data_IF_792964563275
#
_entry.id   IF_792964563275
#
_cell.length_a   1.000
_cell.length_b   1.000
_cell.length_c   1.000
_cell.angle_alpha   90.00
_cell.angle_beta   90.00
_cell.angle_gamma   90.00
#
_symmetry.space_group_name_H-M   'P 1'
#
loop_
_entity.id
_entity.type
_entity.pdbx_description
1 polymer ?
#
# COMPACT_ATOMS: atom_id res chain seq x y z
N UNK A 1 -57.81 13.76 41.34
CA UNK A 1 -56.99 12.42 40.67
C UNK A 1 -55.75 12.74 39.96
N UNK A 2 -54.15 12.10 40.73
CA UNK A 2 -53.05 12.56 40.20
C UNK A 2 -52.94 11.75 39.77
N UNK A 3 -52.54 11.66 38.59
CA UNK A 3 -51.80 10.82 37.89
C UNK A 3 -50.37 10.62 37.98
N UNK A 4 -49.37 9.40 39.04
CA UNK A 4 -47.82 9.73 39.14
C UNK A 4 -47.60 9.04 37.91
N UNK A 5 -46.70 9.46 37.03
CA UNK A 5 -45.97 9.22 36.38
C UNK A 5 -44.43 8.78 36.41
N UNK A 6 -44.52 7.38 36.41
CA UNK A 6 -43.63 6.81 37.42
C UNK A 6 -42.53 6.65 36.02
N UNK A 7 -42.01 7.23 35.99
CA UNK A 7 -40.59 7.64 34.56
C UNK A 7 -39.09 6.66 35.43
N UNK A 8 -39.25 5.35 34.92
CA UNK A 8 -38.11 4.86 34.87
C UNK A 8 -36.95 5.50 34.03
N UNK A 9 -35.94 6.09 34.64
CA UNK A 9 -34.71 7.13 35.05
C UNK A 9 -34.04 6.10 34.25
N UNK A 10 -33.42 5.71 33.35
CA UNK A 10 -32.20 4.85 32.76
C UNK A 10 -31.17 5.57 33.59
N UNK A 11 -30.19 4.84 35.06
CA UNK A 11 -29.46 5.64 35.51
C UNK A 11 -28.57 6.41 34.22
N UNK A 12 -27.99 7.53 34.39
CA UNK A 12 -27.21 8.77 33.35
C UNK A 12 -25.97 8.14 33.09
N UNK A 13 -24.91 7.37 34.31
CA UNK A 13 -24.05 6.66 34.07
C UNK A 13 -23.94 5.55 33.32
N UNK A 14 -24.93 4.54 33.22
CA UNK A 14 -25.05 3.63 32.43
C UNK A 14 -25.08 4.11 30.93
N UNK A 15 -25.83 5.17 30.84
CA UNK A 15 -25.75 5.77 28.90
C UNK A 15 -24.59 6.40 28.82
N UNK A 16 -23.91 7.01 29.80
CA UNK A 16 -22.66 7.82 29.30
C UNK A 16 -21.64 6.39 28.77
N UNK A 17 -21.35 5.12 29.06
CA UNK A 17 -20.58 3.93 29.27
C UNK A 17 -21.07 3.50 27.79
N UNK A 18 -22.25 3.24 27.43
CA UNK A 18 -22.68 2.91 26.01
C UNK A 18 -22.03 4.23 25.18
N UNK A 19 -22.48 5.23 25.30
CA UNK A 19 -22.02 6.71 24.12
C UNK A 19 -20.64 6.62 24.28
N UNK A 20 -19.63 6.24 25.05
CA UNK A 20 -17.98 6.43 25.53
C UNK A 20 -17.70 4.93 24.77
N UNK A 21 -18.44 4.08 24.92
CA UNK A 21 -17.86 2.85 24.15
C UNK A 21 -17.83 2.95 22.68
N UNK A 22 -19.32 3.44 22.10
CA UNK A 22 -19.75 3.60 20.30
C UNK A 22 -18.65 4.44 19.96
N UNK A 23 -18.61 5.63 20.77
CA UNK A 23 -17.70 6.54 19.90
C UNK A 23 -16.17 5.85 20.01
N UNK A 24 -15.71 4.73 21.16
CA UNK A 24 -14.41 4.64 20.78
C UNK A 24 -14.23 3.58 19.80
N UNK A 25 -15.49 2.71 19.74
CA UNK A 25 -16.00 1.68 18.02
C UNK A 25 -16.26 2.52 16.98
N UNK A 26 -16.38 3.74 17.43
CA UNK A 26 -16.33 4.78 15.92
C UNK A 26 -14.97 4.95 15.66
N UNK A 27 -14.46 5.38 16.64
CA UNK A 27 -12.82 5.91 16.52
C UNK A 27 -12.09 4.72 15.61
N UNK A 28 -12.23 3.67 16.72
CA UNK A 28 -11.35 2.20 16.16
C UNK A 28 -12.09 1.95 14.60
N UNK A 29 -12.94 2.26 13.83
CA UNK A 29 -13.70 1.57 12.39
C UNK A 29 -13.68 3.37 12.05
N UNK A 30 -13.25 4.57 12.15
CA UNK A 30 -13.13 6.02 11.64
C UNK A 30 -11.98 5.69 10.16
N UNK A 31 -12.63 5.18 9.18
CA UNK A 31 -12.18 5.29 8.06
C UNK A 31 -10.29 5.19 7.65
N UNK A 32 -9.46 4.12 7.03
CA UNK A 32 -9.00 4.33 6.14
C UNK A 32 -9.36 5.26 5.28
N UNK A 33 -8.86 6.71 5.00
CA UNK A 33 -9.50 7.15 4.16
C UNK A 33 -8.67 6.78 2.40
N UNK A 34 -9.60 6.35 1.61
CA UNK A 34 -8.97 6.05 0.70
C UNK A 34 -8.71 6.80 -1.07
N UNK A 35 -7.58 7.29 -0.50
CA UNK A 35 -7.58 8.07 -1.73
C UNK A 35 -7.41 7.51 -3.08
N UNK A 36 -7.89 7.81 -4.23
CA UNK A 36 -7.80 8.03 -5.85
C UNK A 36 -6.91 8.57 -5.79
N UNK A 37 -5.06 7.73 -6.09
CA UNK A 37 -4.04 7.86 -6.53
C UNK A 37 -4.00 8.10 -8.08
N UNK A 38 -3.80 8.79 -8.88
CA UNK A 38 -3.48 8.81 -10.21
C UNK A 38 -1.88 8.79 -10.40
N UNK A 39 -1.15 7.80 -11.34
CA UNK A 39 -0.03 8.07 -11.46
C UNK A 39 0.52 8.83 -12.46
N UNK A 40 1.69 9.45 -12.65
CA UNK A 40 1.86 9.90 -13.97
C UNK A 40 3.53 9.44 -14.13
N UNK A 41 3.87 9.91 -15.11
CA UNK A 41 5.30 9.48 -15.63
C UNK A 41 6.42 10.86 -15.86
N UNK A 42 7.60 10.18 -15.43
CA UNK A 42 9.05 10.94 -15.43
C UNK A 42 9.32 12.00 -16.82
N UNK A 43 9.34 13.22 -16.78
CA UNK A 43 9.35 14.06 -15.90
C UNK A 43 7.92 13.88 -15.64
N UNK A 44 7.36 14.52 -13.88
CA UNK A 44 6.68 15.03 -13.84
C UNK A 44 5.27 14.55 -12.90
N UNK A 45 5.73 13.53 -12.53
CA UNK A 45 5.00 12.71 -11.32
C UNK A 45 6.03 12.66 -9.82
N UNK A 46 5.85 12.97 -8.77
CA UNK A 46 6.78 12.68 -7.83
C UNK A 46 6.84 11.78 -7.33
N UNK A 47 5.87 10.37 -7.08
CA UNK A 47 5.81 9.19 -6.52
C UNK A 47 7.02 8.28 -7.62
N UNK A 48 7.49 8.74 -8.74
CA UNK A 48 8.43 8.12 -9.82
C UNK A 48 9.92 7.99 -9.03
N UNK A 49 10.44 7.34 -9.26
CA UNK A 49 11.85 6.65 -8.16
C UNK A 49 12.90 6.73 -9.77
N UNK A 50 12.31 6.48 -10.71
CA UNK A 50 12.98 6.15 -11.91
C UNK A 50 12.43 4.86 -13.16
N UNK A 51 13.28 4.88 -13.98
CA UNK A 51 13.27 4.02 -15.22
C UNK A 51 14.11 2.97 -15.49
N UNK A 52 13.54 1.87 -16.22
CA UNK A 52 14.67 0.80 -16.77
C UNK A 52 14.34 0.26 -18.25
N UNK A 53 15.17 0.29 -18.70
CA UNK A 53 14.83 -0.36 -20.04
C UNK A 53 16.19 -1.58 -20.19
N UNK A 54 15.97 -2.77 -20.91
CA UNK A 54 14.06 -2.68 -21.71
C UNK A 54 13.69 -3.60 -20.35
N UNK A 55 14.06 -3.52 -19.01
CA UNK A 55 12.98 -3.86 -18.16
C UNK A 55 12.78 -5.40 -18.45
N UNK A 56 13.31 -5.94 -18.63
CA UNK A 56 13.25 -7.47 -19.10
C UNK A 56 14.50 -8.10 -18.70
N UNK A 57 14.54 -9.57 -17.53
CA UNK A 57 13.33 -10.34 -17.80
C UNK A 57 12.41 -9.40 -16.90
N UNK A 58 11.22 -9.44 -16.65
CA UNK A 58 9.84 -8.70 -15.72
C UNK A 58 9.54 -9.74 -14.80
N UNK A 59 10.06 -10.37 -14.35
CA UNK A 59 9.91 -11.38 -13.35
C UNK A 59 10.49 -10.97 -11.54
N UNK A 60 9.53 -11.11 -10.40
CA UNK A 60 9.54 -10.65 -9.24
C UNK A 60 11.08 -10.33 -8.79
N UNK A 61 11.90 -11.59 -8.81
CA UNK A 61 13.53 -11.68 -8.40
C UNK A 61 14.27 -10.60 -9.48
N UNK A 62 14.37 -10.43 -10.57
CA UNK A 62 14.86 -10.37 -11.71
C UNK A 62 14.56 -8.23 -11.34
N UNK A 63 13.43 -7.65 -11.33
CA UNK A 63 12.67 -6.48 -11.34
C UNK A 63 13.15 -5.82 -9.52
N UNK A 64 13.61 -6.80 -8.74
CA UNK A 64 13.73 -6.28 -7.47
C UNK A 64 15.19 -6.05 -7.68
N UNK A 65 16.09 -6.65 -7.62
CA UNK A 65 17.56 -6.43 -7.93
C UNK A 65 17.35 -4.91 -9.36
N UNK A 66 16.67 -4.67 -10.50
CA UNK A 66 16.24 -3.65 -10.74
C UNK A 66 16.30 -1.88 -9.68
N UNK A 67 15.10 -2.69 -8.98
CA UNK A 67 14.65 -1.60 -7.93
C UNK A 67 15.78 -0.96 -6.80
N UNK A 68 16.24 -1.75 -6.25
CA UNK A 68 17.78 -2.15 -5.26
C UNK A 68 18.82 -1.37 -6.09
N UNK A 69 19.13 -1.95 -7.35
CA UNK A 69 20.57 -0.70 -7.65
C UNK A 69 20.02 0.23 -7.97
N UNK A 70 18.80 0.67 -8.63
CA UNK A 70 18.06 2.06 -8.94
C UNK A 70 18.10 3.02 -7.28
N UNK A 71 17.65 2.58 -6.29
CA UNK A 71 17.87 3.18 -5.25
C UNK A 71 19.35 3.31 -4.61
N UNK A 72 20.48 2.63 -4.89
CA UNK A 72 22.23 3.16 -4.72
C UNK A 72 22.44 4.75 -5.66
N UNK A 73 21.30 4.76 -6.78
CA UNK A 73 21.72 5.76 -7.50
C UNK A 73 21.66 7.32 -7.03
N UNK A 74 22.73 8.16 -7.60
CA UNK A 74 22.54 9.45 -7.10
C UNK A 74 20.75 9.95 -8.26
N UNK A 75 20.71 11.11 -7.56
CA UNK A 75 19.07 11.31 -8.15
C UNK A 75 19.52 12.49 -9.73
N UNK A 76 19.08 11.83 -10.72
CA UNK A 76 19.29 12.62 -11.81
C UNK A 76 20.24 11.19 -12.74
N UNK A 77 20.74 10.35 -12.05
CA UNK A 77 21.85 9.57 -13.12
C UNK A 77 21.09 8.53 -13.82
N UNK A 78 21.75 8.23 -14.84
CA UNK A 78 21.74 7.36 -15.92
C UNK A 78 22.74 6.35 -16.03
N UNK A 79 23.08 5.09 -15.86
CA UNK A 79 24.25 3.99 -15.76
C UNK A 79 23.40 3.16 -16.47
N UNK A 80 24.25 2.24 -17.47
CA UNK A 80 24.52 0.69 -18.06
C UNK A 80 25.13 0.38 -17.06
N UNK A 81 23.93 -1.04 -16.60
CA UNK A 81 24.66 -2.09 -15.59
C UNK A 81 24.37 -3.47 -15.89
N UNK A 82 25.04 -4.50 -15.40
CA UNK A 82 24.89 -5.72 -16.29
C UNK A 82 24.98 -6.50 -15.13
N UNK A 83 23.31 -6.68 -14.69
CA UNK A 83 22.87 -7.75 -13.76
C UNK A 83 23.33 -9.50 -14.20
N UNK A 84 23.92 -9.27 -15.00
CA UNK A 84 24.29 -10.73 -15.68
C UNK A 84 23.32 -11.93 -16.24
N UNK A 85 23.76 -12.87 -16.31
CA UNK A 85 22.34 -14.37 -16.15
C UNK A 85 21.13 -13.54 -17.40
N UNK A 86 20.41 -13.97 -17.12
CA UNK A 86 19.13 -13.67 -18.10
C UNK A 86 18.75 -12.24 -17.85
N UNK A 87 18.94 -11.42 -16.81
CA UNK A 87 19.09 -9.83 -16.97
C UNK A 87 19.54 -9.09 -17.76
N UNK A 88 21.01 -9.69 -18.40
CA UNK A 88 21.90 -9.18 -18.99
C UNK A 88 21.94 -7.17 -18.52
N UNK A 89 22.28 -6.53 -19.86
CA UNK A 89 22.41 -4.99 -19.18
C UNK A 89 20.75 -4.72 -19.55
N UNK A 90 21.03 -3.46 -18.21
CA UNK A 90 19.62 -2.41 -18.20
C UNK A 90 20.14 -1.29 -18.23
N UNK A 91 19.87 -0.34 -18.47
CA UNK A 91 19.65 1.04 -18.43
C UNK A 91 19.30 1.63 -17.41
N UNK A 92 19.58 2.39 -16.61
CA UNK A 92 18.91 2.49 -15.35
C UNK A 92 18.92 4.13 -15.11
N UNK A 93 17.83 4.62 -14.69
CA UNK A 93 17.64 6.32 -14.72
C UNK A 93 17.09 6.47 -13.57
N UNK A 94 17.83 7.24 -12.65
CA UNK A 94 16.75 7.97 -10.78
C UNK A 94 16.83 8.86 -11.54
N UNK A 95 15.35 9.20 -11.37
CA UNK A 95 14.79 10.70 -10.76
C UNK A 95 15.42 11.48 -10.35
N UNK A 96 15.31 12.69 -10.39
CA UNK A 96 15.70 13.90 -9.56
C UNK A 96 14.87 13.93 -7.76
N UNK A 97 13.88 13.28 -7.99
CA UNK A 97 12.46 14.00 -6.80
C UNK A 97 13.35 13.15 -5.78
N UNK A 98 13.50 13.90 -4.70
CA UNK A 98 12.93 13.72 -3.20
C UNK A 98 12.72 12.89 -2.19
N UNK A 99 13.14 11.75 -1.85
CA UNK A 99 12.42 10.54 -1.08
C UNK A 99 13.18 10.80 0.56
N UNK A 100 12.25 10.99 1.50
CA UNK A 100 12.71 11.08 2.65
C UNK A 100 13.35 9.21 2.95
N UNK A 101 13.17 8.10 2.40
CA UNK A 101 13.77 6.85 2.56
C UNK A 101 13.37 6.16 1.43
N UNK A 102 14.04 5.29 0.77
CA UNK A 102 13.65 4.21 0.24
C UNK A 102 14.02 3.02 0.83
N UNK A 103 13.64 2.09 1.04
CA UNK A 103 13.74 0.74 1.53
C UNK A 103 13.66 0.35 0.87
N UNK A 104 14.93 -1.21 0.75
CA UNK A 104 15.19 -2.26 -0.25
C UNK A 104 13.85 -2.93 -0.62
N UNK A 105 13.60 -3.34 -1.47
CA UNK A 105 12.50 -4.03 -2.36
C UNK A 105 12.69 -5.57 -1.66
N UNK A 106 11.77 -6.30 -1.41
CA UNK A 106 11.68 -7.82 -1.73
C UNK A 106 10.74 -8.43 -2.17
N UNK A 107 11.13 -9.44 -3.06
CA UNK A 107 10.38 -10.58 -4.37
C UNK A 107 9.19 -11.52 -3.16
N UNK A 108 9.79 -11.16 -1.77
CA UNK A 108 8.95 -12.19 -1.38
C UNK A 108 7.62 -11.74 -1.44
N UNK A 109 6.21 -12.14 -1.43
CA UNK A 109 5.15 -11.52 -1.02
C UNK A 109 4.68 -10.33 -2.02
N UNK A 110 5.56 -10.65 -3.38
CA UNK A 110 5.38 -9.51 -4.59
C UNK A 110 4.02 -10.13 -5.66
N UNK A 111 2.88 -9.20 -5.75
CA UNK A 111 1.82 -9.13 -5.97
C UNK A 111 1.99 -8.53 -7.71
N UNK A 112 1.85 -9.58 -8.82
CA UNK A 112 1.34 -9.26 -10.32
C UNK A 112 0.07 -9.31 -10.33
N UNK A 113 0.16 -8.00 -11.54
CA UNK A 113 -1.15 -7.86 -12.36
C UNK A 113 -0.89 -7.19 -14.01
N UNK A 114 -2.17 -7.18 -14.45
CA UNK A 114 -2.22 -6.67 -15.91
C UNK A 114 -3.57 -5.13 -15.81
N UNK A 115 -4.05 -5.21 -14.99
CA UNK A 115 -5.16 -4.06 -14.83
C UNK A 115 -4.31 -2.70 -15.05
N UNK A 116 -4.95 -1.46 -15.15
CA UNK A 116 -4.75 -0.25 -14.96
C UNK A 116 -5.02 0.24 -13.65
N UNK A 117 -5.66 -0.48 -12.91
CA UNK A 117 -6.17 0.06 -11.66
C UNK A 117 -6.50 -0.96 -10.34
N UNK A 118 -5.25 -0.84 -9.18
CA UNK A 118 -4.94 -1.40 -8.13
C UNK A 118 -5.31 -1.15 -7.00
N UNK A 119 -6.11 -1.83 -6.40
CA UNK A 119 -6.79 -1.70 -4.77
C UNK A 119 -5.64 -1.95 -4.04
N UNK A 120 -5.42 -0.95 -3.63
CA UNK A 120 -4.29 -1.51 -1.91
C UNK A 120 -5.21 -1.49 -1.12
N UNK A 121 -6.24 -1.28 -0.86
CA UNK A 121 -6.91 -2.05 -0.06
C UNK A 121 -7.34 -3.43 0.72
N UNK A 122 -7.45 -3.99 -0.92
CA UNK A 122 -7.40 -5.53 -1.45
C UNK A 122 -5.95 -5.90 -1.19
N UNK A 123 -4.81 -5.64 -1.82
CA UNK A 123 -3.88 -6.07 -1.50
C UNK A 123 -2.71 -6.11 -0.21
N UNK A 124 -2.96 -5.19 0.35
CA UNK A 124 -2.26 -4.26 1.44
C UNK A 124 -0.86 -3.50 1.56
N UNK A 125 -0.46 -2.92 2.43
CA UNK A 125 0.99 -2.03 2.23
C UNK A 125 2.23 -2.61 1.23
N UNK A 126 2.51 -1.56 0.38
CA UNK A 126 3.54 -2.02 -0.65
C UNK A 126 4.53 -0.57 -1.28
N UNK A 127 5.44 -0.78 -1.14
CA UNK A 127 6.61 0.20 -1.15
C UNK A 127 6.52 0.81 -2.40
N UNK A 128 6.91 -0.54 -3.51
CA UNK A 128 7.15 0.01 -4.77
C UNK A 128 6.16 -0.79 -5.83
N UNK A 129 5.55 0.30 -6.72
CA UNK A 129 5.08 -0.44 -7.58
C UNK A 129 6.20 -0.44 -9.20
N UNK A 130 6.17 -1.38 -10.26
CA UNK A 130 7.12 -1.59 -11.16
C UNK A 130 5.89 -1.95 -12.31
N UNK A 131 5.98 -1.11 -13.22
CA UNK A 131 5.09 -1.53 -14.43
C UNK A 131 5.53 -1.47 -15.46
N UNK A 132 5.21 -1.94 -16.46
CA UNK A 132 6.15 -2.74 -17.99
C UNK A 132 5.28 -2.29 -19.03
N UNK A 133 5.94 -1.17 -19.76
CA UNK A 133 5.02 -1.01 -21.32
C UNK A 133 5.89 -1.73 -22.09
N UNK A 134 4.85 -2.18 -22.91
CA UNK A 134 5.32 -3.29 -24.11
C UNK A 134 6.98 -3.51 -24.61
N UNK A 135 7.74 -4.16 -23.61
CA UNK A 135 9.17 -5.21 -23.93
C UNK A 135 9.97 -4.64 -25.12
N UNK A 136 11.43 -4.21 -24.86
CA UNK A 136 12.42 -3.71 -25.50
C UNK A 136 12.12 -2.52 -26.04
N UNK A 137 11.16 -2.42 -26.58
CA UNK A 137 10.49 -0.81 -27.11
C UNK A 137 10.30 0.50 -26.24
N UNK A 138 9.37 0.05 -25.22
CA UNK A 138 9.29 1.42 -24.08
C UNK A 138 9.99 1.01 -23.04
N UNK A 139 10.34 1.76 -21.89
CA UNK A 139 10.29 2.08 -20.75
C UNK A 139 9.49 0.93 -19.89
N UNK A 140 9.81 0.69 -18.38
CA UNK A 140 9.60 0.26 -17.62
C UNK A 140 9.80 1.49 -16.37
N UNK A 141 9.18 1.70 -15.68
CA UNK A 141 8.52 2.65 -14.92
C UNK A 141 8.57 2.44 -13.17
N UNK A 142 9.37 3.12 -12.66
CA UNK A 142 8.91 2.57 -10.88
C UNK A 142 8.67 3.37 -10.20
N UNK A 143 7.87 3.68 -9.60
CA UNK A 143 7.08 4.75 -8.53
C UNK A 143 7.36 3.78 -6.94
N UNK A 144 7.28 4.67 -6.07
CA UNK A 144 7.14 4.68 -4.79
C UNK A 144 6.07 5.66 -4.44
N UNK A 145 4.93 3.98 -3.55
CA UNK A 145 3.79 4.33 -3.26
C UNK A 145 3.98 3.64 -1.61
N UNK A 146 4.96 3.84 -1.21
CA UNK A 146 4.79 3.26 0.62
C UNK A 146 4.12 4.72 0.86
N UNK A 147 3.39 4.02 2.10
CA UNK A 147 2.06 5.10 2.86
C UNK A 147 0.95 5.23 1.88
N UNK A 148 0.54 5.11 0.58
CA UNK A 148 -0.18 4.91 -0.26
C UNK A 148 -1.03 3.80 0.46
N UNK A 149 -2.83 4.65 0.38
CA UNK A 149 -3.88 3.71 0.14
C UNK A 149 -4.85 4.22 -0.31
N UNK A 150 -5.78 2.96 -0.43
CA UNK A 150 -6.91 2.76 -1.46
C UNK A 150 -6.55 2.63 -2.77
N UNK A 151 -7.14 3.35 -3.96
CA UNK A 151 -6.45 3.04 -5.38
C UNK A 151 -6.06 3.52 -6.22
N UNK A 152 -4.86 3.00 -6.51
CA UNK A 152 -4.35 3.53 -7.50
C UNK A 152 -4.49 3.26 -9.08
N UNK A 153 -4.21 4.56 -9.91
CA UNK A 153 -4.62 4.22 -11.05
C UNK A 153 -3.22 4.40 -12.12
N UNK A 154 -2.95 3.74 -12.60
CA UNK A 154 -1.77 3.54 -13.67
C UNK A 154 -2.19 3.88 -15.27
N UNK A 155 -1.13 4.37 -15.74
CA UNK A 155 -1.16 5.09 -17.25
C UNK A 155 -1.12 3.71 -17.89
N UNK A 156 -2.62 4.11 -18.35
CA UNK A 156 -2.62 3.00 -19.85
C UNK A 156 -1.58 2.80 -20.79
N UNK A 157 -0.89 3.90 -21.57
CA UNK A 157 0.27 4.17 -22.54
C UNK A 157 1.49 4.67 -21.75
N UNK A 158 2.54 4.12 -22.35
CA UNK A 158 3.78 4.47 -21.61
C UNK A 158 4.34 5.54 -22.47
N UNK A 159 5.26 6.21 -21.84
CA UNK A 159 5.71 8.05 -23.18
C UNK A 159 6.31 7.78 -24.37
N UNK A 160 6.27 6.14 -24.59
CA UNK A 160 6.61 5.89 -26.11
C UNK A 160 5.23 5.52 -26.65
N UNK A 161 3.97 5.77 -26.22
CA UNK A 161 2.68 5.37 -26.86
C UNK A 161 2.31 3.69 -26.25
N UNK A 162 3.30 3.12 -25.89
CA UNK A 162 3.22 1.32 -25.82
C UNK A 162 1.77 1.11 -25.16
N UNK A 163 1.63 -0.22 -24.49
CA UNK A 163 0.49 -0.45 -24.17
C UNK A 163 1.16 -1.03 -22.77
N UNK A 164 0.39 -1.08 -21.64
CA UNK A 164 0.76 -1.72 -20.31
C UNK A 164 1.05 -3.14 -20.70
N UNK A 165 2.38 -3.70 -19.97
CA UNK A 165 1.85 -5.19 -20.62
C UNK A 165 1.42 -5.73 -18.88
N UNK A 166 2.19 -5.10 -18.17
CA UNK A 166 1.92 -5.90 -16.26
C UNK A 166 2.30 -4.83 -15.06
N UNK A 167 2.35 -5.02 -14.25
CA UNK A 167 3.06 -4.52 -13.06
C UNK A 167 3.26 -5.46 -12.25
N UNK A 168 3.93 -5.17 -11.01
CA UNK A 168 4.51 -5.57 -10.25
C UNK A 168 4.72 -5.00 -8.50
N UNK A 169 4.09 -5.42 -7.63
CA UNK A 169 4.05 -4.44 -6.72
C UNK A 169 4.92 -5.25 -5.47
N UNK A 170 5.72 -4.50 -5.08
CA UNK A 170 6.68 -5.23 -3.96
C UNK A 170 6.90 -4.41 -2.78
N UNK A 171 6.45 -5.12 -1.42
CA UNK A 171 6.61 -4.88 -0.07
C UNK A 171 7.88 -4.58 0.20
N UNK A 172 8.42 -4.00 1.46
CA UNK A 172 9.71 -4.09 2.42
C UNK A 172 9.68 -5.21 2.70
N UNK A 173 11.54 -4.87 2.70
CA UNK A 173 11.76 -6.27 3.20
C UNK A 173 11.63 -6.69 4.23
N UNK A 174 10.80 -7.75 4.76
CA UNK A 174 10.20 -8.30 6.42
C UNK A 174 8.74 -8.02 6.36
N UNK A 175 8.14 -7.87 5.28
CA UNK A 175 6.88 -7.09 5.36
C UNK A 175 5.77 -8.49 5.63
N UNK A 176 5.20 -8.44 7.06
CA UNK A 176 4.43 -9.26 7.49
C UNK A 176 3.35 -9.74 6.59
N UNK A 177 2.17 -10.88 6.93
CA UNK A 177 1.15 -11.11 6.70
C UNK A 177 0.20 -9.89 6.88
N UNK A 178 -1.23 -9.47 6.84
CA UNK A 178 -1.87 -8.80 6.98
C UNK A 178 -1.99 -9.13 9.07
N UNK A 179 -1.62 -8.07 9.27
CA UNK A 179 -1.70 -7.44 10.68
C UNK A 179 -2.14 -8.77 11.64
N UNK A 180 -1.52 -9.37 12.28
CA UNK A 180 -1.80 -10.60 13.25
C UNK A 180 -2.05 -9.52 14.42
N UNK A 181 -1.55 -8.35 14.50
CA UNK A 181 -1.43 -7.29 15.63
C UNK A 181 -3.07 -6.73 16.02
N UNK A 182 -3.53 -6.58 14.71
CA UNK A 182 -5.00 -5.75 14.58
C UNK A 182 -6.18 -7.13 15.28
N UNK A 183 -5.70 -7.80 14.13
CA UNK A 183 -6.80 -9.40 14.10
C UNK A 183 -6.84 -9.54 15.80
N UNK A 184 -5.81 -9.31 16.85
CA UNK A 184 -5.53 -10.14 18.06
C UNK A 184 -5.84 -8.83 18.83
N UNK A 185 -6.32 -7.81 18.73
CA UNK A 185 -6.41 -6.71 19.61
C UNK A 185 -7.87 -6.86 19.78
N UNK A 186 -8.55 -6.61 18.09
CA UNK A 186 -9.44 -6.66 17.93
C UNK A 186 -10.50 -7.98 18.56
N UNK A 187 -9.81 -9.17 18.65
CA UNK A 187 -10.47 -10.32 19.19
C UNK A 187 -10.31 -10.11 20.71
N UNK A 188 -9.29 -9.37 21.11
CA UNK A 188 -8.95 -9.43 22.82
C UNK A 188 -10.07 -8.10 23.14
N UNK A 189 -10.37 -7.21 22.36
CA UNK A 189 -11.31 -6.24 23.05
C UNK A 189 -12.69 -6.71 22.39
N UNK A 190 -12.98 -7.74 21.68
CA UNK A 190 -14.43 -8.40 21.84
C UNK A 190 -14.51 -9.32 22.79
N UNK A 191 -13.24 -10.21 23.82
CA UNK A 191 -13.34 -10.98 24.23
C UNK A 191 -13.61 -9.96 25.60
N UNK A 192 -13.32 -8.59 25.53
CA UNK A 192 -12.78 -8.36 27.01
C UNK A 192 -14.23 -7.32 27.26
N UNK A 193 -14.57 -7.25 25.93
CA UNK A 193 -16.05 -6.39 26.00
C UNK A 193 -17.46 -7.36 26.43
N UNK A 194 -17.15 -8.80 25.84
CA UNK A 194 -18.10 -10.02 26.44
C UNK A 194 -17.99 -9.88 27.85
N UNK A 195 -16.67 -10.17 28.46
CA UNK A 195 -16.45 -10.09 30.10
C UNK A 195 -17.43 -9.13 30.69
N UNK A 196 -16.84 -7.51 30.35
CA UNK A 196 -18.22 -6.38 30.76
C UNK A 196 -19.54 -6.92 30.62
N UNK A 197 -19.95 -7.40 29.77
CA UNK A 197 -21.52 -7.64 29.25
C UNK A 197 -21.69 -8.55 30.49
N UNK A 198 -21.52 -9.89 30.36
CA UNK A 198 -21.43 -10.90 31.72
C UNK A 198 -21.58 -10.73 32.57
N UNK A 199 -20.26 -9.58 33.45
CA UNK A 199 -20.63 -9.43 34.55
C UNK A 199 -22.21 -8.23 35.15
N UNK A 200 -22.22 -7.70 34.16
CA UNK A 200 -24.01 -6.90 33.96
C UNK A 200 -24.78 -7.86 34.28
N UNK A 201 -24.80 -8.75 33.61
CA UNK A 201 -25.82 -9.76 33.02
C UNK A 201 -26.54 -10.58 34.37
N UNK A 202 -25.00 -11.06 35.15
CA UNK A 202 -25.61 -11.73 36.14
C UNK A 202 -25.45 -11.22 37.35
N UNK A 203 -25.38 -9.68 37.78
CA UNK A 203 -25.49 -8.55 39.06
C UNK A 203 -27.06 -8.04 38.33
#
# INVERSE_FOLDING_TARGET
>A
MRILMNRHIVPSNKLTLLSAAFCAVMLAFSHNASANTILGFFPGDTHVVGTVTPGAPADPASVKDYINFMITLSGGASVNHDFGGAEGIQKITRTTNTFANLPTASATGAVTGTGITIDLNLYGTFTYLFAKYDGQRDISEVWYIGGLTGQITIPMFGPKGHALSGWILFGPTGGSVPDSGATVMLLGAALGALGVVRRYLTS
#
